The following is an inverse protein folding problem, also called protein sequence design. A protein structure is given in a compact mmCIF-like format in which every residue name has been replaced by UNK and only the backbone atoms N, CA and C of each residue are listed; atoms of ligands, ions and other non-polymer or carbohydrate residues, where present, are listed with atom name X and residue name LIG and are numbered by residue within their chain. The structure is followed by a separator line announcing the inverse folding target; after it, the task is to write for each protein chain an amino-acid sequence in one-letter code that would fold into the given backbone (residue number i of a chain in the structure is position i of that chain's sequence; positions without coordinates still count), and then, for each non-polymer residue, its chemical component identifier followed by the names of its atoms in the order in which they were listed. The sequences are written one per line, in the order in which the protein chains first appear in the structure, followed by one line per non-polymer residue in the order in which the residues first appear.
data_IF_310458393067
#
_entry.id   IF_310458393067
#
_cell.length_a   1.000
_cell.length_b   1.000
_cell.length_c   1.000
_cell.angle_alpha   90.00
_cell.angle_beta   90.00
_cell.angle_gamma   90.00
#
_symmetry.space_group_name_H-M   'P 1'
#
loop_
_entity.id
_entity.type
_entity.pdbx_description
1 polymer ?
#
# COMPACT_ATOMS: atom_id res chain seq x y z
N UNK A 1 35.53 -52.46 0.58
CA UNK A 1 35.99 -50.70 0.59
C UNK A 1 34.74 -50.38 0.17
N UNK A 2 34.04 -49.92 1.02
CA UNK A 2 32.80 -48.83 0.24
C UNK A 2 32.80 -47.55 0.30
N UNK A 3 33.35 -46.83 -0.91
CA UNK A 3 33.12 -45.24 -0.74
C UNK A 3 32.23 -44.48 -0.59
N UNK A 4 31.90 -43.88 0.35
CA UNK A 4 30.08 -43.37 0.97
C UNK A 4 30.98 -41.74 0.62
N UNK A 5 30.52 -41.68 -1.10
CA UNK A 5 30.78 -39.98 -1.33
C UNK A 5 30.07 -39.45 -0.43
N UNK A 6 30.50 -37.49 0.30
CA UNK A 6 29.79 -36.94 0.83
C UNK A 6 28.21 -36.61 -0.15
N UNK A 7 27.28 -36.33 0.57
CA UNK A 7 26.09 -36.33 0.21
C UNK A 7 26.43 -34.80 0.06
N UNK A 8 26.07 -33.80 -0.83
CA UNK A 8 25.69 -32.73 -1.31
C UNK A 8 24.75 -32.43 -0.46
N UNK A 9 24.40 -31.79 0.10
CA UNK A 9 22.65 -30.98 0.71
C UNK A 9 22.76 -30.18 -0.08
N UNK A 10 21.56 -30.26 -0.93
CA UNK A 10 20.46 -29.34 -1.44
C UNK A 10 21.03 -27.86 -0.90
N UNK A 11 20.60 -26.27 -1.97
CA UNK A 11 20.86 -25.59 -1.32
C UNK A 11 19.50 -25.20 -0.46
N UNK A 12 19.36 -24.62 0.71
CA UNK A 12 17.70 -24.69 1.62
C UNK A 12 17.12 -23.52 0.62
N UNK A 13 15.98 -23.85 -0.01
CA UNK A 13 15.34 -22.68 -0.64
C UNK A 13 14.97 -21.74 0.24
N UNK A 14 15.17 -20.66 0.12
CA UNK A 14 14.74 -19.35 1.05
C UNK A 14 13.46 -19.53 1.61
N UNK A 15 12.87 -19.75 2.79
CA UNK A 15 11.83 -19.38 2.79
C UNK A 15 10.69 -18.56 2.67
N UNK A 16 9.77 -19.15 1.62
CA UNK A 16 8.64 -18.34 1.45
C UNK A 16 8.09 -17.36 2.51
N UNK A 17 7.74 -16.26 2.11
CA UNK A 17 7.65 -14.83 3.49
C UNK A 17 6.37 -15.54 3.81
N UNK A 18 6.67 -16.08 5.12
CA UNK A 18 5.40 -16.94 5.86
C UNK A 18 3.95 -16.35 5.93
N UNK A 19 3.91 -15.09 5.72
CA UNK A 19 3.09 -13.88 5.95
C UNK A 19 2.14 -13.56 4.75
N UNK A 20 2.56 -14.21 3.55
CA UNK A 20 1.78 -14.21 2.11
C UNK A 20 1.19 -14.74 1.55
N UNK A 21 -0.13 -14.95 1.82
CA UNK A 21 -1.44 -15.90 1.24
C UNK A 21 -1.09 -16.00 -0.08
N UNK A 22 -1.07 -17.42 -0.39
CA UNK A 22 -0.79 -17.49 -2.26
C UNK A 22 0.45 -17.22 -2.44
N UNK A 23 1.62 -17.05 -2.22
CA UNK A 23 2.37 -15.95 -2.46
C UNK A 23 3.41 -16.91 -3.98
N UNK A 24 3.24 -17.85 -4.26
CA UNK A 24 3.06 -18.39 -5.17
C UNK A 24 2.76 -17.96 -6.70
N UNK A 25 1.16 -18.03 -6.64
CA UNK A 25 0.27 -16.74 -7.33
C UNK A 25 0.90 -15.52 -7.65
N UNK A 26 1.59 -14.74 -6.62
CA UNK A 26 2.18 -13.45 -6.83
C UNK A 26 2.86 -13.50 -7.78
N UNK A 27 3.99 -14.46 -7.38
CA UNK A 27 5.35 -14.63 -8.11
C UNK A 27 4.79 -15.35 -9.66
N UNK A 28 3.29 -15.29 -9.77
CA UNK A 28 3.15 -16.27 -11.21
C UNK A 28 2.81 -14.97 -11.57
N UNK A 29 1.85 -14.06 -11.18
CA UNK A 29 1.32 -12.84 -11.25
C UNK A 29 2.21 -11.45 -12.32
N UNK A 30 2.87 -11.56 -11.12
CA UNK A 30 4.41 -10.25 -11.74
C UNK A 30 5.16 -10.58 -13.05
N UNK A 31 4.97 -12.57 -13.50
CA UNK A 31 5.51 -13.01 -14.26
C UNK A 31 5.09 -12.87 -15.58
N UNK A 32 3.79 -12.58 -15.23
CA UNK A 32 2.57 -12.67 -15.98
C UNK A 32 2.95 -12.13 -17.63
N UNK A 33 2.62 -11.97 -18.69
CA UNK A 33 2.46 -11.33 -20.15
C UNK A 33 1.33 -10.08 -20.15
N UNK A 34 0.44 -10.46 -19.21
CA UNK A 34 -0.65 -9.41 -19.28
C UNK A 34 -0.26 -8.39 -18.16
N UNK A 35 0.80 -8.40 -16.81
CA UNK A 35 0.67 -7.61 -16.31
C UNK A 35 2.12 -6.93 -16.66
N UNK A 36 2.88 -7.36 -17.47
CA UNK A 36 4.44 -6.84 -18.15
C UNK A 36 3.61 -6.03 -19.18
N UNK A 37 2.67 -6.14 -20.05
CA UNK A 37 1.81 -5.40 -21.11
C UNK A 37 1.51 -3.98 -20.40
N UNK A 38 0.94 -4.54 -19.11
CA UNK A 38 0.19 -2.97 -18.96
C UNK A 38 1.62 -2.18 -18.13
N UNK A 39 2.50 -2.41 -17.68
CA UNK A 39 3.96 -1.76 -17.34
C UNK A 39 4.40 -1.11 -18.62
N UNK A 40 4.41 -1.76 -19.94
CA UNK A 40 4.73 -1.06 -21.10
C UNK A 40 3.51 0.31 -21.37
N UNK A 41 2.32 -0.38 -21.43
CA UNK A 41 1.47 0.54 -21.67
C UNK A 41 1.54 2.19 -20.93
N UNK A 42 2.11 1.48 -19.63
CA UNK A 42 2.15 2.99 -18.59
C UNK A 42 3.69 3.68 -19.15
N UNK A 43 4.19 3.40 -19.42
CA UNK A 43 6.07 3.68 -19.75
C UNK A 43 5.49 4.20 -21.28
N UNK A 44 4.63 3.89 -21.88
CA UNK A 44 4.79 4.54 -23.18
C UNK A 44 3.60 5.77 -23.36
N UNK A 45 3.19 6.54 -22.16
CA UNK A 45 2.41 7.36 -21.65
C UNK A 45 3.79 8.56 -21.28
N UNK A 46 3.59 9.61 -22.18
CA UNK A 46 4.83 10.95 -21.81
C UNK A 46 4.14 10.95 -20.23
N UNK A 47 5.39 11.39 -19.72
CA UNK A 47 5.25 12.29 -18.08
C UNK A 47 4.90 13.36 -18.62
N UNK A 48 4.08 14.42 -18.35
CA UNK A 48 3.42 15.70 -18.46
C UNK A 48 4.32 16.78 -17.90
N UNK A 49 5.29 17.22 -18.86
CA UNK A 49 5.79 18.49 -18.34
C UNK A 49 5.20 19.55 -18.20
N UNK A 50 5.41 20.26 -16.97
CA UNK A 50 4.85 21.24 -16.50
C UNK A 50 3.25 20.66 -16.41
N UNK A 51 2.51 21.05 -15.61
CA UNK A 51 1.25 21.24 -14.79
C UNK A 51 -0.11 21.47 -16.28
N UNK A 52 0.19 20.56 -17.24
CA UNK A 52 -1.02 20.14 -18.36
C UNK A 52 -1.84 19.48 -17.95
N UNK A 53 -3.40 19.66 -17.34
CA UNK A 53 -4.42 18.89 -17.63
C UNK A 53 -4.69 18.53 -18.73
N UNK A 54 -4.24 17.87 -19.37
CA UNK A 54 -4.35 17.62 -20.71
C UNK A 54 -4.26 15.78 -20.96
N UNK A 55 -5.41 15.33 -20.47
CA UNK A 55 -5.96 13.97 -20.74
C UNK A 55 -4.78 12.91 -21.53
N UNK A 56 -3.81 12.46 -21.31
CA UNK A 56 -3.44 11.05 -22.26
C UNK A 56 -4.17 9.91 -22.43
N UNK A 57 -3.87 9.73 -23.44
CA UNK A 57 -4.35 8.47 -23.83
C UNK A 57 -3.16 7.38 -24.39
N UNK A 58 -3.61 6.71 -23.51
CA UNK A 58 -2.79 5.29 -23.84
C UNK A 58 -3.01 4.94 -25.32
N UNK A 59 -1.33 4.76 -26.10
CA UNK A 59 -1.89 4.04 -27.46
C UNK A 59 -2.06 2.59 -27.31
N UNK A 60 -3.53 2.55 -28.42
CA UNK A 60 -3.81 0.84 -28.51
C UNK A 60 -2.50 0.55 -29.53
N UNK A 61 -1.53 -0.67 -28.79
CA UNK A 61 -0.68 -0.83 -29.74
C UNK A 61 -0.83 -2.51 -29.64
N UNK A 62 -0.70 -3.59 -30.62
CA UNK A 62 -0.89 -4.88 -30.45
C UNK A 62 -0.02 -5.57 -29.85
N UNK A 63 1.21 -5.07 -29.71
CA UNK A 63 2.58 -5.46 -29.09
C UNK A 63 2.97 -4.09 -28.08
N UNK A 64 2.45 -3.75 -26.74
CA UNK A 64 2.53 -2.52 -26.11
C UNK A 64 4.66 -2.44 -25.60
N UNK A 65 4.53 -3.79 -25.64
CA UNK A 65 6.04 -3.51 -25.43
C UNK A 65 7.23 -3.22 -26.53
N UNK A 66 7.02 -3.21 -27.76
CA UNK A 66 7.62 -2.82 -28.74
C UNK A 66 8.75 -1.87 -28.53
N UNK A 67 9.75 -1.72 -28.81
CA UNK A 67 10.67 -0.90 -28.91
C UNK A 67 11.35 -0.49 -27.62
N UNK A 68 10.57 -1.04 -26.28
CA UNK A 68 11.04 -0.85 -24.79
C UNK A 68 12.35 -1.47 -24.61
N UNK A 69 13.29 -0.72 -23.60
CA UNK A 69 13.90 -1.68 -23.02
C UNK A 69 13.69 -3.08 -22.34
N UNK A 70 14.96 -3.81 -22.52
CA UNK A 70 14.34 -5.14 -21.31
C UNK A 70 14.68 -4.99 -20.42
N UNK A 71 13.10 -5.29 -19.56
CA UNK A 71 13.20 -5.18 -18.30
C UNK A 71 12.24 -6.38 -17.56
N UNK A 72 12.75 -6.81 -16.21
CA UNK A 72 12.31 -7.98 -15.66
C UNK A 72 11.44 -7.00 -14.26
N UNK A 73 10.09 -7.52 -13.76
CA UNK A 73 9.49 -7.28 -12.45
C UNK A 73 10.06 -7.66 -11.34
N UNK A 74 10.07 -7.12 -10.08
CA UNK A 74 11.22 -8.07 -8.75
C UNK A 74 10.05 -8.36 -8.14
N UNK A 75 10.15 -9.70 -7.48
CA UNK A 75 9.31 -10.38 -6.73
C UNK A 75 8.55 -9.56 -5.91
N UNK A 76 7.37 -9.83 -5.25
CA UNK A 76 6.08 -8.77 -4.57
C UNK A 76 6.75 -8.95 -3.29
N UNK A 77 6.60 -7.56 -2.75
CA UNK A 77 7.18 -7.24 -1.27
C UNK A 77 5.65 -7.02 -0.77
N UNK A 78 5.55 -7.23 0.94
CA UNK A 78 4.40 -7.04 1.89
C UNK A 78 3.96 -5.40 2.21
N UNK A 79 2.83 -5.24 2.39
CA UNK A 79 2.58 -3.72 2.54
C UNK A 79 1.54 -3.80 3.01
N UNK A 80 1.16 -3.69 4.86
CA UNK A 80 -0.08 -3.90 5.45
C UNK A 80 -0.26 -2.28 5.58
N UNK A 81 -1.61 -2.30 5.90
CA UNK A 81 -2.05 -1.22 6.75
C UNK A 81 -2.59 -1.26 8.09
N UNK A 82 -2.70 0.02 8.95
CA UNK A 82 -3.57 -0.27 10.13
C UNK A 82 -5.05 -0.99 10.02
N UNK A 83 -5.29 -1.72 11.15
CA UNK A 83 -6.75 -2.33 10.72
C UNK A 83 -7.26 -0.73 11.57
N UNK A 84 -8.89 -1.34 11.00
CA UNK A 84 -9.70 -0.46 12.26
C UNK A 84 -9.96 -0.47 13.22
N UNK A 85 -9.94 -2.00 13.96
CA UNK A 85 -10.18 -2.45 15.34
C UNK A 85 -8.94 -1.67 16.02
N UNK A 86 -7.74 -2.13 15.00
CA UNK A 86 -6.91 -1.05 15.87
C UNK A 86 -7.00 0.63 15.89
N UNK A 87 -7.33 1.37 15.10
CA UNK A 87 -7.70 2.53 14.91
C UNK A 87 -8.56 2.67 16.27
N UNK A 88 -9.95 2.06 16.12
CA UNK A 88 -10.88 2.30 17.11
C UNK A 88 -10.40 1.82 18.84
N UNK A 89 -9.41 1.04 18.94
CA UNK A 89 -8.40 0.83 20.04
C UNK A 89 -9.53 -0.67 20.80
N UNK A 90 -9.96 -1.19 19.74
CA UNK A 90 -11.07 -2.62 19.59
C UNK A 90 -10.16 -3.56 19.92
N UNK A 91 -9.17 -3.49 18.86
CA UNK A 91 -7.77 -4.64 18.92
C UNK A 91 -7.03 -4.64 19.78
N UNK A 92 -6.44 -5.90 20.06
CA UNK A 92 -4.81 -5.48 21.38
C UNK A 92 -4.12 -5.10 20.21
N UNK A 93 -2.69 -4.07 21.05
CA UNK A 93 -1.75 -3.65 20.93
C UNK A 93 -0.68 -4.97 20.14
N UNK A 94 -0.79 -5.69 19.67
CA UNK A 94 -0.06 -6.90 18.99
C UNK A 94 -0.03 -6.85 17.60
N UNK A 95 0.88 -7.23 16.56
CA UNK A 95 1.44 -7.29 15.15
C UNK A 95 -0.10 -7.77 13.99
N UNK A 96 -0.59 -9.24 14.57
CA UNK A 96 -1.56 -9.79 14.35
C UNK A 96 -3.02 -8.87 14.28
N UNK A 97 -3.03 -8.03 15.55
CA UNK A 97 -4.33 -7.11 14.90
C UNK A 97 -4.21 -5.75 14.85
N UNK A 98 -3.12 -5.15 15.13
CA UNK A 98 -2.20 -3.87 14.54
C UNK A 98 -2.66 -3.78 13.12
N UNK A 99 -2.11 -4.51 12.43
CA UNK A 99 -1.96 -4.62 10.91
C UNK A 99 -2.39 -5.44 10.41
N UNK A 100 -2.82 -5.12 9.07
CA UNK A 100 -3.42 -6.25 7.78
C UNK A 100 -2.71 -5.74 6.45
N UNK A 101 -2.09 -7.32 6.14
CA UNK A 101 -1.90 -7.23 4.59
C UNK A 101 -2.55 -6.42 3.69
N UNK A 102 -2.63 -5.49 2.92
CA UNK A 102 -3.55 -5.10 2.14
C UNK A 102 -3.12 -5.35 0.22
N UNK A 103 -1.78 -5.35 0.22
CA UNK A 103 -1.32 -5.17 -1.31
C UNK A 103 0.24 -5.73 -1.17
N UNK A 104 0.69 -6.16 -2.33
CA UNK A 104 1.90 -6.85 -2.50
C UNK A 104 2.46 -5.65 -3.60
N UNK A 105 3.83 -4.99 -3.61
CA UNK A 105 4.10 -4.10 -4.07
C UNK A 105 5.97 -4.47 -4.97
N UNK A 106 5.93 -4.53 -6.22
CA UNK A 106 6.98 -4.74 -7.26
C UNK A 106 7.73 -3.78 -7.89
N UNK A 107 9.06 -3.51 -7.57
CA UNK A 107 9.72 -2.69 -8.91
C UNK A 107 10.32 -3.29 -9.55
N UNK A 108 10.95 -2.52 -11.07
CA UNK A 108 11.37 -2.64 -12.06
C UNK A 108 12.52 -3.08 -11.66
N UNK A 109 13.91 -3.91 -12.21
CA UNK A 109 14.82 -4.44 -11.81
C UNK A 109 15.83 -3.20 -12.69
N UNK A 110 15.51 -2.26 -13.12
CA UNK A 110 15.87 -1.38 -14.01
C UNK A 110 15.02 0.05 -14.10
N UNK A 111 15.49 0.90 -14.52
CA UNK A 111 14.77 2.13 -15.06
C UNK A 111 14.71 1.68 -16.79
N UNK A 112 13.64 2.30 -17.18
CA UNK A 112 12.86 2.01 -18.32
C UNK A 112 12.56 3.35 -18.76
N UNK A 113 13.25 4.22 -20.02
CA UNK A 113 12.76 5.66 -20.45
C UNK A 113 13.40 6.45 -19.18
N UNK A 114 13.99 6.33 -18.37
CA UNK A 114 14.24 7.19 -17.32
C UNK A 114 13.28 7.46 -16.74
N UNK A 115 12.50 6.44 -16.44
CA UNK A 115 11.59 6.37 -14.84
C UNK A 115 11.54 5.03 -14.78
N UNK A 116 11.31 5.22 -12.71
CA UNK A 116 10.70 3.93 -11.86
C UNK A 116 9.85 3.50 -12.19
N UNK A 117 8.94 2.36 -11.83
CA UNK A 117 7.70 1.88 -11.69
C UNK A 117 7.61 1.28 -11.03
N UNK A 118 6.08 1.68 -9.75
CA UNK A 118 5.85 0.34 -8.76
C UNK A 118 4.40 -0.50 -9.62
N UNK A 119 4.81 -2.01 -9.39
CA UNK A 119 3.63 -2.63 -9.83
C UNK A 119 2.76 -2.93 -8.34
N UNK A 120 1.64 -3.01 -8.48
CA UNK A 120 0.72 -2.78 -7.19
C UNK A 120 0.04 -4.43 -7.38
N UNK A 121 0.01 -5.14 -6.37
CA UNK A 121 -1.02 -6.56 -6.97
C UNK A 121 -1.79 -6.12 -5.41
N UNK A 122 -3.41 -6.48 -5.48
CA UNK A 122 -4.48 -6.81 -5.00
C UNK A 122 -4.76 -8.13 -4.52
N UNK A 123 -5.37 -8.77 -3.24
CA UNK A 123 -5.61 -9.92 -3.16
C UNK A 123 -7.01 -9.99 -3.99
N UNK A 124 -7.21 -11.61 -4.63
CA UNK A 124 -8.91 -11.63 -5.25
C UNK A 124 -9.17 -12.65 -4.31
N UNK A 125 -11.10 -11.87 -4.46
CA UNK A 125 -11.72 -12.84 -3.25
C UNK A 125 -11.51 -14.35 -4.64
N UNK A 126 -11.39 -15.62 -2.92
CA UNK A 126 -11.38 -16.55 -3.75
C UNK A 126 -9.86 -16.76 -3.51
N UNK A 127 -8.80 -16.05 -3.54
CA UNK A 127 -7.43 -16.31 -3.59
C UNK A 127 -6.69 -15.79 -5.11
N UNK A 128 -5.32 -15.90 -4.30
CA UNK A 128 -4.77 -15.42 -5.55
C UNK A 128 -4.31 -14.01 -5.72
N UNK A 129 -3.49 -13.40 -6.50
CA UNK A 129 -3.66 -11.80 -6.85
C UNK A 129 -3.41 -11.48 -7.97
N UNK A 130 -4.04 -9.72 -7.81
CA UNK A 130 -4.32 -9.41 -9.69
C UNK A 130 -3.54 -7.79 -9.37
N UNK A 131 -3.32 -7.49 -10.74
CA UNK A 131 -3.03 -5.99 -10.88
C UNK A 131 -4.21 -5.56 -10.42
N UNK A 132 -3.57 -4.30 -9.46
CA UNK A 132 -4.41 -3.01 -9.06
C UNK A 132 -3.97 -1.90 -9.69
N UNK A 133 -2.66 -1.76 -9.68
CA UNK A 133 -2.27 -0.88 -10.29
C UNK A 133 -1.05 -0.64 -11.16
N UNK A 134 -0.06 0.38 -11.76
CA UNK A 134 1.43 0.71 -11.89
C UNK A 134 0.99 1.99 -11.66
N UNK A 135 1.74 2.11 -10.66
CA UNK A 135 2.32 3.93 -10.58
C UNK A 135 3.96 4.31 -10.69
N UNK A 136 3.66 5.27 -10.86
CA UNK A 136 5.50 6.20 -10.77
C UNK A 136 6.35 6.06 -9.43
N UNK A 137 7.49 5.76 -10.26
CA UNK A 137 8.29 6.09 -9.05
C UNK A 137 8.70 4.19 -8.07
N UNK A 138 9.31 4.18 -7.41
CA UNK A 138 9.70 2.84 -6.63
C UNK A 138 9.68 2.94 -5.15
N UNK A 139 9.08 4.17 -4.80
CA UNK A 139 9.36 4.31 -3.06
C UNK A 139 8.64 3.53 -2.61
N UNK A 140 7.37 2.75 -2.99
CA UNK A 140 6.78 2.39 -2.47
C UNK A 140 7.36 0.58 -1.86
N UNK A 141 7.80 0.05 -2.95
CA UNK A 141 8.98 -1.34 -3.15
C UNK A 141 10.10 -0.74 -2.46
N UNK A 142 10.45 0.23 -2.63
CA UNK A 142 11.80 1.12 -1.33
C UNK A 142 11.49 0.55 0.06
N UNK A 143 10.23 1.33 0.52
CA UNK A 143 9.61 1.17 1.97
C UNK A 143 9.89 -0.23 2.10
N UNK A 144 8.69 -1.23 1.36
CA UNK A 144 8.44 -2.63 1.21
C UNK A 144 9.57 -3.27 1.97
N UNK A 145 10.79 -3.29 0.87
CA UNK A 145 11.77 -3.77 0.99
C UNK A 145 12.64 -3.60 2.25
N UNK A 146 12.22 -2.59 3.27
CA UNK A 146 12.69 -2.21 4.83
C UNK A 146 12.44 -3.59 5.97
N UNK A 147 11.88 -4.01 5.03
CA UNK A 147 10.91 -5.47 6.09
C UNK A 147 12.51 -6.37 6.12
N UNK A 148 12.82 -7.36 6.99
CA UNK A 148 13.38 -8.02 7.39
C UNK A 148 12.94 -9.16 8.34
N UNK A 149 13.69 -9.90 8.58
CA UNK A 149 13.10 -11.18 9.65
C UNK A 149 12.61 -10.79 10.77
N UNK A 150 11.24 -11.48 11.07
CA UNK A 150 10.53 -10.38 12.66
C UNK A 150 10.53 -8.75 12.44
N UNK A 151 10.72 -8.52 10.93
CA UNK A 151 9.59 -7.04 11.02
C UNK A 151 8.70 -7.42 9.90
N UNK A 152 7.92 -6.20 9.72
CA UNK A 152 7.28 -5.78 8.90
C UNK A 152 7.01 -4.32 8.58
N UNK A 153 6.63 -3.55 7.36
CA UNK A 153 5.98 -2.57 6.90
C UNK A 153 4.76 -2.40 6.65
N UNK A 154 4.36 -1.45 7.23
CA UNK A 154 2.86 -1.11 7.33
C UNK A 154 3.03 0.55 6.61
N UNK A 155 1.63 1.08 6.16
CA UNK A 155 1.10 2.28 5.98
C UNK A 155 0.27 2.79 6.94
N UNK A 156 0.56 3.87 7.52
CA UNK A 156 -1.00 4.96 7.39
C UNK A 156 -1.27 5.79 6.65
N UNK A 157 -2.23 5.48 5.58
CA UNK A 157 -2.53 6.13 4.51
C UNK A 157 -2.88 7.80 4.31
N UNK A 158 -3.75 8.12 5.32
CA UNK A 158 -4.28 8.98 5.50
C UNK A 158 -3.27 10.76 6.02
N UNK A 159 -1.94 10.13 6.20
CA UNK A 159 -0.43 10.87 5.99
C UNK A 159 0.41 10.24 5.64
N UNK A 160 -0.57 9.75 4.67
CA UNK A 160 0.99 8.99 3.65
C UNK A 160 2.75 8.70 4.10
N UNK A 161 2.63 8.16 5.99
CA UNK A 161 3.12 7.59 6.92
C UNK A 161 3.56 6.51 6.84
N UNK A 162 4.87 5.98 6.61
CA UNK A 162 5.45 4.36 6.16
C UNK A 162 6.41 4.10 7.75
N UNK A 163 5.78 2.81 8.23
CA UNK A 163 6.56 2.66 9.25
C UNK A 163 7.27 1.46 9.05
N UNK A 164 7.99 0.44 9.86
CA UNK A 164 8.27 -0.30 10.38
C UNK A 164 7.78 -1.14 11.91
N UNK A 165 7.80 -1.74 11.80
CA UNK A 165 7.06 -2.52 12.99
C UNK A 165 8.05 -3.45 12.97
N UNK A 166 8.43 -3.95 14.58
CA UNK A 166 9.20 -4.49 15.08
C UNK A 166 9.03 -5.13 16.52
N UNK A 167 8.95 -6.20 16.75
CA UNK A 167 8.15 -6.83 17.47
C UNK A 167 7.13 -5.55 18.13
N UNK A 168 6.68 -5.13 19.15
CA UNK A 168 6.31 -4.25 20.42
C UNK A 168 6.35 -2.51 19.71
N UNK A 169 7.18 -2.50 18.53
CA UNK A 169 8.15 -1.24 18.34
C UNK A 169 7.78 -0.77 17.05
N UNK A 170 7.25 0.70 17.09
CA UNK A 170 6.90 1.09 15.73
C UNK A 170 8.42 2.14 15.39
N UNK A 171 8.65 2.06 14.35
CA UNK A 171 9.74 3.05 13.66
C UNK A 171 9.80 3.40 12.46
N UNK A 172 9.43 4.86 12.24
CA UNK A 172 9.09 5.99 11.18
C UNK A 172 9.95 5.20 10.01
N UNK A 173 9.66 5.23 8.76
CA UNK A 173 10.13 5.38 7.70
C UNK A 173 10.27 6.19 6.50
N UNK A 174 9.84 7.65 7.12
CA UNK A 174 9.77 8.90 6.00
C UNK A 174 9.54 10.30 7.19
N UNK A 175 9.48 11.37 6.30
CA UNK A 175 9.08 12.45 7.41
C UNK A 175 7.36 12.34 7.72
N UNK A 176 6.85 12.29 6.96
CA UNK A 176 5.53 11.82 7.34
C UNK A 176 5.43 11.26 8.23
N UNK A 177 5.86 9.87 8.30
CA UNK A 177 5.81 8.94 9.71
C UNK A 177 6.35 9.75 11.03
N UNK A 178 7.37 10.20 10.98
CA UNK A 178 8.11 11.01 11.70
C UNK A 178 7.46 12.01 12.96
N UNK A 179 7.00 12.67 11.76
CA UNK A 179 5.66 13.90 12.00
C UNK A 179 4.54 13.02 12.85
N UNK A 180 4.28 11.99 11.91
CA UNK A 180 3.11 11.35 12.59
C UNK A 180 3.36 10.83 13.97
N UNK A 181 4.68 10.57 14.03
CA UNK A 181 4.78 10.22 15.81
C UNK A 181 5.17 11.30 16.65
N UNK A 182 5.13 12.91 16.43
CA UNK A 182 5.15 13.55 16.79
C UNK A 182 6.73 14.36 16.96
N UNK A 183 7.50 13.69 15.98
CA UNK A 183 9.26 13.91 16.16
C UNK A 183 9.81 12.85 16.78
N UNK A 184 9.31 11.68 17.13
CA UNK A 184 9.88 10.90 17.81
C UNK A 184 10.30 9.77 16.69
N UNK A 185 12.01 9.02 17.03
CA UNK A 185 12.33 7.91 16.20
C UNK A 185 11.85 6.90 16.38
N UNK A 186 10.88 6.07 17.65
CA UNK A 186 10.19 5.55 17.55
C UNK A 186 9.09 5.55 18.77
N UNK A 187 8.40 5.09 18.58
CA UNK A 187 7.24 4.18 19.78
C UNK A 187 6.73 2.99 20.29
N UNK A 188 6.30 2.57 21.33
CA UNK A 188 5.70 1.63 21.72
C UNK A 188 4.11 1.45 21.03
N UNK A 189 4.10 -0.09 20.15
CA UNK A 189 2.63 -0.10 19.53
C UNK A 189 1.44 0.47 19.91
N UNK A 190 1.37 -0.12 21.54
CA UNK A 190 0.24 0.55 22.50
C UNK A 190 0.18 2.29 22.30
N UNK A 191 1.38 2.80 22.53
CA UNK A 191 1.52 4.03 22.47
C UNK A 191 1.22 4.79 21.03
N UNK A 192 1.46 4.19 20.08
CA UNK A 192 0.96 4.01 18.73
C UNK A 192 -0.48 4.51 18.59
N UNK A 193 -1.22 2.96 19.22
CA UNK A 193 -2.80 2.68 19.08
C UNK A 193 -3.74 3.82 20.05
N UNK A 194 -3.20 4.39 21.02
CA UNK A 194 -3.57 5.71 21.86
C UNK A 194 -3.09 7.10 20.44
N UNK A 195 -2.38 7.15 20.11
CA UNK A 195 -2.25 8.07 18.82
C UNK A 195 -2.99 7.94 17.79
N UNK A 196 -3.55 6.66 16.99
CA UNK A 196 -3.79 6.85 15.77
C UNK A 196 -5.83 6.61 16.46
N UNK A 197 -6.06 6.08 17.25
CA UNK A 197 -7.25 6.16 17.80
C UNK A 197 -7.50 7.75 17.93
N UNK A 198 -7.05 8.58 18.78
CA UNK A 198 -7.11 9.86 19.16
C UNK A 198 -6.92 10.75 17.57
N UNK A 199 -6.30 10.07 16.58
CA UNK A 199 -6.56 10.83 15.44
C UNK A 199 -7.73 10.65 14.36
N UNK A 200 -8.51 9.26 14.52
CA UNK A 200 -9.05 9.04 13.10
C UNK A 200 -10.41 7.94 14.13
N UNK A 201 -10.77 7.95 15.30
CA UNK A 201 -11.73 6.96 15.91
C UNK A 201 -13.09 7.30 15.54
N UNK A 202 -13.19 8.89 16.00
CA UNK A 202 -14.26 9.78 15.22
C UNK A 202 -14.26 9.79 13.85
N UNK A 203 -13.71 9.32 12.89
CA UNK A 203 -13.71 9.32 11.78
C UNK A 203 -14.56 7.83 10.25
N UNK A 204 -13.88 6.68 11.71
CA UNK A 204 -14.60 5.42 11.05
C UNK A 204 -15.90 5.33 10.72
N UNK A 205 -15.81 4.44 9.56
CA UNK A 205 -17.58 3.78 8.65
C UNK A 205 -18.24 4.14 9.92
N UNK A 206 -18.37 3.32 11.09
CA UNK A 206 -19.06 3.10 11.66
C UNK A 206 -19.14 4.30 13.07
N UNK A 207 -18.52 5.18 12.58
CA UNK A 207 -18.68 6.71 13.58
C UNK A 207 -19.77 7.34 13.09
N UNK A 208 -20.48 8.22 14.10
CA UNK A 208 -21.19 9.32 13.64
C UNK A 208 -20.72 10.02 12.29
N UNK A 209 -19.69 10.38 12.18
CA UNK A 209 -18.93 10.94 11.28
C UNK A 209 -19.21 9.99 10.29
N UNK A 210 -18.77 8.63 9.69
CA UNK A 210 -18.99 8.04 8.69
C UNK A 210 -20.53 7.63 8.23
N UNK A 211 -21.19 7.24 9.51
CA UNK A 211 -22.75 7.40 9.18
C UNK A 211 -23.07 8.58 8.58
N UNK A 212 -23.13 9.83 8.41
CA UNK A 212 -23.88 10.96 8.05
C UNK A 212 -22.80 11.21 6.91
N UNK A 213 -21.99 10.05 6.26
CA UNK A 213 -21.35 10.65 4.97
C UNK A 213 -20.45 11.74 4.60
N UNK A 214 -19.51 11.82 5.42
CA UNK A 214 -18.70 13.03 5.85
C UNK A 214 -17.54 12.33 4.74
N UNK A 215 -16.86 13.08 4.26
CA UNK A 215 -15.63 12.99 3.98
C UNK A 215 -14.65 14.32 4.57
N UNK A 216 -13.18 14.08 4.93
CA UNK A 216 -12.58 15.14 5.34
C UNK A 216 -11.22 14.50 5.25
N UNK A 217 -10.02 15.34 4.37
CA UNK A 217 -8.79 15.26 4.57
C UNK A 217 -8.21 14.85 6.18
N UNK A 218 -7.45 14.04 6.16
CA UNK A 218 -7.15 14.16 7.50
C UNK A 218 -5.30 14.99 7.55
N UNK A 219 -5.16 15.52 8.33
CA UNK A 219 -3.90 16.36 8.70
C UNK A 219 -3.50 15.65 10.12
N UNK A 220 -1.82 16.15 10.06
CA UNK A 220 -1.23 16.04 10.97
C UNK A 220 -1.26 17.30 11.91
N UNK A 221 -2.37 17.19 12.91
CA UNK A 221 -2.59 18.76 13.77
C UNK A 221 -1.07 18.89 14.73
N UNK A 222 -0.35 20.18 13.98
CA UNK A 222 0.49 20.72 13.76
C UNK A 222 -0.42 21.57 15.13
N UNK A 223 0.49 21.25 16.41
CA UNK A 223 -0.42 21.79 18.05
C UNK A 223 0.01 23.53 17.58
N UNK A 224 -1.01 24.72 17.56
CA UNK A 224 -0.61 25.91 16.90
C UNK A 224 -2.31 26.33 17.76
N UNK A 225 -2.07 26.94 19.11
CA UNK A 225 -2.72 27.78 19.62
C UNK A 225 -3.69 28.25 18.79
N UNK A 226 -5.20 28.57 19.49
CA UNK A 226 -6.67 29.28 19.20
C UNK A 226 -6.38 30.38 18.63
N UNK A 227 -6.62 30.30 17.14
CA UNK A 227 -7.10 32.22 17.22
C UNK A 227 -8.26 32.04 16.29
N UNK A 228 -9.23 32.29 16.69
CA UNK A 228 -10.63 32.53 15.93
C UNK A 228 -10.57 33.51 14.98
N UNK A 229 -11.12 33.57 13.70
CA UNK A 229 -11.41 34.40 12.53
C UNK A 229 -11.98 33.44 11.53
N UNK A 230 -13.24 33.84 11.24
CA UNK A 230 -14.19 34.06 10.31
C UNK A 230 -13.37 34.34 9.05
N UNK A 231 -13.43 33.69 7.97
CA UNK A 231 -13.58 33.99 6.79
C UNK A 231 -13.37 32.87 5.72
N UNK A 232 -15.29 32.38 4.62
CA UNK A 232 -14.53 31.48 3.87
C UNK A 232 -13.87 31.69 2.69
N UNK A 233 -13.23 31.02 2.01
CA UNK A 233 -12.59 30.76 1.24
C UNK A 233 -12.50 29.81 0.62
N UNK A 234 -13.16 29.55 -1.07
CA UNK A 234 -13.12 28.48 -1.93
C UNK A 234 -11.80 28.70 -2.89
N UNK A 235 -11.11 27.57 -2.31
CA UNK A 235 -10.05 27.68 -3.78
C UNK A 235 -10.28 25.55 -3.58
N UNK A 236 -10.78 25.38 -4.98
CA UNK A 236 -10.67 24.16 -5.90
C UNK A 236 -9.57 23.65 -5.66
N UNK A 237 -9.46 22.29 -5.52
CA UNK A 237 -8.25 21.58 -5.88
C UNK A 237 -8.07 20.02 -5.67
N UNK A 238 -8.52 19.48 -7.01
CA UNK A 238 -8.71 17.84 -7.40
C UNK A 238 -7.86 17.13 -6.36
N UNK A 239 -8.28 16.16 -5.82
CA UNK A 239 -7.62 14.86 -5.67
C UNK A 239 -8.78 14.27 -5.33
N UNK A 240 -9.39 13.19 -6.37
CA UNK A 240 -9.87 12.34 -6.21
C UNK A 240 -8.87 11.61 -7.44
N UNK A 241 -8.49 10.37 -5.72
CA UNK A 241 -8.30 8.76 -6.25
C UNK A 241 -8.34 8.30 -4.92
N UNK A 242 -9.46 7.47 -4.73
CA UNK A 242 -9.51 6.44 -3.58
C UNK A 242 -10.79 6.14 -2.66
N UNK A 243 -11.58 6.43 -3.16
CA UNK A 243 -12.65 5.79 -2.65
C UNK A 243 -13.82 4.53 -3.32
N UNK A 244 -13.16 3.60 -4.41
CA UNK A 244 -13.98 3.28 -4.58
C UNK A 244 -13.87 1.82 -4.30
N UNK A 245 -13.02 1.30 -3.15
CA UNK A 245 -13.05 0.20 -3.02
C UNK A 245 -14.12 -0.27 -1.37
N UNK A 246 -14.38 1.09 -1.06
CA UNK A 246 -15.03 0.94 0.58
C UNK A 246 -16.75 0.67 -0.24
N UNK A 247 -17.42 1.24 -1.36
CA UNK A 247 -18.40 1.10 -1.30
C UNK A 247 -19.50 0.27 -1.96
N UNK A 248 -18.74 -0.28 -2.87
CA UNK A 248 -19.04 -2.04 -3.95
C UNK A 248 -19.48 -3.09 -2.16
N UNK A 249 -18.58 -3.04 -1.86
CA UNK A 249 -19.08 -4.26 -0.40
C UNK A 249 -20.85 -3.65 -0.16
N UNK A 250 -21.11 -2.54 0.14
CA UNK A 250 -22.25 -2.06 0.75
C UNK A 250 -23.52 -2.75 0.22
N UNK A 251 -23.17 -1.90 -0.94
CA UNK A 251 -24.40 -2.73 -2.40
C UNK A 251 -24.60 -3.67 -2.71
N UNK A 252 -23.66 -4.66 -2.42
CA UNK A 252 -23.72 -5.98 -2.54
C UNK A 252 -24.89 -6.77 -1.48
N UNK A 253 -24.49 -6.29 -0.27
CA UNK A 253 -25.34 -7.06 0.65
C UNK A 253 -26.88 -6.37 1.27
N UNK A 254 -26.76 -5.25 0.80
CA UNK A 254 -28.63 -4.31 0.18
C UNK A 254 -29.68 -5.01 -1.01
N UNK A 255 -28.89 -6.00 -1.86
CA UNK A 255 -29.58 -6.81 -3.03
C UNK A 255 -30.11 -8.08 -2.40
N UNK A 256 -29.25 -8.59 -1.45
CA UNK A 256 -29.50 -10.24 -1.01
C UNK A 256 -30.79 -9.72 0.09
N UNK A 257 -31.44 -9.13 0.24
CA UNK A 257 -32.49 -9.02 1.59
C UNK A 257 -33.53 -8.82 0.58
N UNK A 258 -33.76 -8.68 -0.26
CA UNK A 258 -35.54 -8.16 -0.99
C UNK A 258 -35.47 -9.07 -1.77
N UNK A 259 -35.37 -10.70 -2.16
CA UNK A 259 -35.75 -11.77 -2.65
C UNK A 259 -35.52 -12.76 -1.72
N UNK A 260 -36.57 -12.91 -0.48
CA UNK A 260 -37.15 -13.88 0.74
C UNK A 260 -38.38 -13.96 0.88
#
# INVERSE_FOLDING_TARGET
MLLSGPAHAAPASDPLPVDIPDYQAALDAVKSADIRNAVCRFLSVPVPRGGSDTVQTIPDKADPCEGMPAFTIKDPLPVSEITPGFVAGTSQPIAAEAVKLTRLVSSLNTTVNDRQVTVMLAPTQGGGWHLAAVREGDGEATFAGKAGAGTLVFTEPQIRGWYLLKLITVEPLNDQAREGLGGKSSMSLSDYQKLVKARYADKLPASEYGTKGMSSGYGIASGAESASSTTPLLVGGSSAALVLVAGAWFLFRRRRNITG
#
